data_IF_373867320470
#
_entry.id   IF_373867320470
#
_cell.length_a   1.000
_cell.length_b   1.000
_cell.length_c   1.000
_cell.angle_alpha   90.00
_cell.angle_beta   90.00
_cell.angle_gamma   90.00
#
_symmetry.space_group_name_H-M   'P 1'
#
loop_
_entity.id
_entity.type
_entity.pdbx_description
1 polymer ?
#
# COMPACT_ATOMS: atom_id res chain seq x y z
N UNK A 1 -11.57 -5.05 -25.69
CA UNK A 1 -10.96 -6.18 -25.01
C UNK A 1 -10.88 -7.20 -25.97
N UNK A 2 -12.16 -7.65 -26.30
CA UNK A 2 -12.60 -9.12 -27.30
C UNK A 2 -11.74 -8.46 -28.55
N UNK A 3 -11.53 -7.58 -29.53
CA UNK A 3 -10.74 -7.13 -30.82
C UNK A 3 -9.57 -8.05 -31.05
N UNK A 4 -9.22 -8.00 -29.43
CA UNK A 4 -7.80 -7.80 -29.82
C UNK A 4 -7.57 -9.08 -29.24
N UNK A 5 -8.20 -10.31 -29.02
CA UNK A 5 -8.05 -11.30 -28.63
C UNK A 5 -7.96 -12.64 -29.73
N UNK A 6 -6.51 -13.34 -29.49
CA UNK A 6 -6.21 -13.53 -30.68
C UNK A 6 -5.26 -13.02 -31.84
N UNK A 7 -5.68 -11.69 -31.55
CA UNK A 7 -5.55 -10.51 -32.93
C UNK A 7 -3.57 -10.84 -33.04
N UNK A 8 -2.83 -11.33 -34.13
CA UNK A 8 -1.49 -10.66 -33.97
C UNK A 8 -0.91 -9.93 -33.65
N UNK A 9 0.36 -9.62 -33.19
CA UNK A 9 0.53 -8.67 -32.63
C UNK A 9 1.33 -7.28 -33.83
N UNK A 10 0.81 -6.20 -33.98
CA UNK A 10 1.02 -4.82 -35.23
C UNK A 10 -0.27 -5.15 -36.13
N UNK A 11 -1.12 -6.24 -36.11
CA UNK A 11 -2.52 -5.93 -37.03
C UNK A 11 -3.60 -5.16 -36.70
N UNK A 12 -3.55 -4.73 -35.34
CA UNK A 12 -4.29 -3.65 -34.99
C UNK A 12 -3.91 -2.50 -34.12
N UNK A 13 -4.67 -1.07 -33.98
CA UNK A 13 -3.59 -0.04 -33.51
C UNK A 13 -3.11 -0.63 -32.44
N UNK A 14 -1.94 0.75 -31.98
CA UNK A 14 -0.55 -0.24 -30.37
C UNK A 14 -1.74 0.38 -29.19
N UNK A 15 -1.99 -0.65 -28.85
CA UNK A 15 -3.17 -0.70 -27.15
C UNK A 15 -2.10 -1.74 -26.26
N UNK A 16 -2.28 -1.19 -25.18
CA UNK A 16 -1.50 -2.41 -23.65
C UNK A 16 -2.58 -3.73 -23.89
N UNK A 17 -3.73 -4.45 -24.57
CA UNK A 17 -4.07 -5.47 -24.95
C UNK A 17 -3.51 -6.50 -25.93
N UNK A 18 -2.84 -5.86 -26.55
CA UNK A 18 -2.17 -6.36 -27.56
C UNK A 18 -0.90 -6.94 -27.34
N UNK A 19 0.12 -6.19 -26.28
CA UNK A 19 0.88 -6.64 -25.43
C UNK A 19 0.73 -7.72 -24.37
N UNK A 20 -0.53 -7.38 -23.65
CA UNK A 20 -0.68 -8.21 -23.03
C UNK A 20 -1.62 -9.69 -23.87
N UNK A 21 -1.85 -9.82 -24.89
CA UNK A 21 -2.38 -10.45 -25.52
C UNK A 21 -1.33 -11.63 -25.99
N UNK A 22 -0.38 -10.66 -26.92
CA UNK A 22 0.97 -11.71 -27.34
C UNK A 22 1.71 -12.43 -26.04
N UNK A 23 1.69 -11.75 -24.74
CA UNK A 23 2.41 -12.30 -23.45
C UNK A 23 1.55 -13.78 -23.31
N UNK A 24 0.13 -13.35 -23.40
CA UNK A 24 -0.55 -14.49 -22.74
C UNK A 24 -0.43 -15.83 -23.86
N UNK A 25 -0.46 -15.52 -25.05
CA UNK A 25 -0.04 -16.41 -25.72
C UNK A 25 0.63 -17.39 -26.18
N UNK A 26 1.74 -16.51 -25.34
CA UNK A 26 3.13 -17.03 -25.56
C UNK A 26 3.64 -17.76 -24.53
N UNK A 27 2.96 -17.75 -23.34
CA UNK A 27 2.66 -18.47 -22.00
C UNK A 27 1.97 -20.02 -22.27
N UNK A 28 1.01 -19.87 -23.34
CA UNK A 28 0.01 -20.96 -23.51
C UNK A 28 1.10 -21.68 -24.53
N UNK A 29 1.40 -21.18 -25.40
CA UNK A 29 1.78 -21.74 -26.84
C UNK A 29 3.30 -22.72 -26.01
N UNK A 30 4.25 -22.09 -25.73
CA UNK A 30 5.03 -22.09 -25.26
C UNK A 30 5.59 -23.05 -23.92
N UNK A 31 4.64 -22.67 -22.89
CA UNK A 31 4.74 -23.42 -22.28
C UNK A 31 5.65 -22.50 -20.85
N UNK A 32 6.52 -21.05 -21.17
CA UNK A 32 7.44 -20.86 -20.40
C UNK A 32 6.20 -19.14 -20.04
N UNK A 33 6.95 -18.96 -18.40
CA UNK A 33 6.59 -17.50 -17.68
C UNK A 33 6.79 -16.31 -18.44
N UNK A 34 6.00 -15.44 -19.08
CA UNK A 34 6.44 -14.09 -18.94
C UNK A 34 6.51 -13.44 -18.31
N UNK A 35 6.72 -12.22 -18.38
CA UNK A 35 7.19 -10.85 -17.77
C UNK A 35 7.16 -9.58 -18.30
N UNK A 36 5.85 -8.68 -17.70
CA UNK A 36 5.45 -7.16 -18.74
C UNK A 36 5.97 -6.21 -17.93
N UNK A 37 7.13 -5.49 -17.86
CA UNK A 37 7.85 -4.74 -17.71
C UNK A 37 6.97 -2.99 -17.64
N UNK A 38 6.06 -2.06 -16.75
CA UNK A 38 6.09 -1.15 -17.04
C UNK A 38 6.84 0.06 -16.54
N UNK A 39 7.73 0.71 -16.80
CA UNK A 39 8.42 1.87 -16.78
C UNK A 39 8.21 3.19 -17.09
N UNK A 40 7.92 3.95 -16.08
CA UNK A 40 7.88 5.59 -16.34
C UNK A 40 8.13 6.36 -15.07
N UNK A 41 8.60 7.52 -15.31
CA UNK A 41 8.49 8.34 -13.55
C UNK A 41 6.93 8.36 -13.16
N UNK A 42 7.03 9.30 -12.18
CA UNK A 42 6.06 9.02 -11.04
C UNK A 42 5.01 10.08 -11.63
N UNK A 43 3.58 9.62 -11.71
CA UNK A 43 2.62 10.17 -12.17
C UNK A 43 2.41 9.55 -14.01
N UNK A 44 3.17 9.19 -14.27
CA UNK A 44 3.73 8.48 -15.93
C UNK A 44 2.44 7.66 -16.01
N UNK A 45 1.10 7.02 -15.26
CA UNK A 45 0.45 5.95 -15.52
C UNK A 45 0.54 4.59 -15.19
N UNK A 46 1.98 4.33 -14.88
CA UNK A 46 2.13 2.92 -14.28
C UNK A 46 1.41 2.72 -13.72
N UNK A 47 0.30 2.30 -12.63
CA UNK A 47 -0.60 1.69 -12.19
C UNK A 47 -1.67 1.44 -13.11
N UNK A 48 -1.89 2.29 -13.98
CA UNK A 48 -3.47 2.47 -14.79
C UNK A 48 -3.32 1.35 -15.60
N UNK A 49 -1.82 1.77 -16.33
CA UNK A 49 -1.39 0.23 -17.42
C UNK A 49 -1.07 -0.84 -17.26
N UNK A 50 -1.33 -0.82 -16.05
CA UNK A 50 -0.81 -2.10 -15.20
C UNK A 50 -2.58 -2.90 -14.51
N UNK A 51 -3.13 -2.00 -14.58
CA UNK A 51 -4.82 -2.22 -14.09
C UNK A 51 -5.70 -2.59 -15.23
N UNK A 52 -5.10 -2.06 -16.59
CA UNK A 52 -5.73 -2.75 -17.67
C UNK A 52 -5.13 -3.81 -18.56
N UNK A 53 -3.66 -4.15 -18.28
CA UNK A 53 -2.99 -5.43 -18.33
C UNK A 53 -4.02 -6.79 -17.66
N UNK A 54 -3.91 -6.53 -16.82
CA UNK A 54 -4.67 -7.56 -15.65
C UNK A 54 -5.90 -7.75 -15.82
N UNK A 55 -7.06 -6.62 -16.24
CA UNK A 55 -8.22 -7.01 -16.48
C UNK A 55 -8.49 -7.65 -17.88
N UNK A 56 -6.82 -7.42 -18.83
CA UNK A 56 -7.32 -8.25 -20.38
C UNK A 56 -7.03 -10.16 -19.41
N UNK A 57 -6.16 -9.82 -19.03
CA UNK A 57 -5.37 -11.33 -18.84
C UNK A 57 -5.98 -12.57 -17.65
N UNK A 58 -7.06 -11.19 -17.26
CA UNK A 58 -8.43 -12.07 -16.24
C UNK A 58 -9.63 -11.82 -17.52
N UNK A 59 -9.94 -11.24 -18.39
CA UNK A 59 -10.85 -11.77 -19.73
C UNK A 59 -10.44 -12.54 -20.20
N UNK A 60 -9.15 -12.99 -20.90
CA UNK A 60 -8.59 -14.08 -21.61
C UNK A 60 -7.86 -15.22 -20.80
N UNK A 61 -8.06 -15.52 -20.04
CA UNK A 61 -8.03 -16.18 -19.04
C UNK A 61 -9.17 -16.98 -18.09
N UNK A 62 -10.26 -16.31 -17.89
CA UNK A 62 -11.18 -16.70 -17.84
C UNK A 62 -11.18 -17.53 -16.15
N UNK A 63 -11.94 -18.00 -15.65
CA UNK A 63 -12.22 -18.51 -14.72
C UNK A 63 -12.86 -20.15 -14.04
N UNK A 64 -12.06 -20.73 -13.29
CA UNK A 64 -12.10 -21.80 -12.57
C UNK A 64 -13.84 -21.56 -12.27
N UNK A 65 -14.33 -22.79 -12.66
CA UNK A 65 -15.62 -22.49 -12.10
C UNK A 65 -15.42 -23.25 -10.26
N UNK A 66 -16.49 -22.17 -10.01
CA UNK A 66 -16.76 -22.25 -7.92
C UNK A 66 -16.64 -21.04 -7.49
N UNK A 67 -15.56 -19.87 -8.07
CA UNK A 67 -15.47 -18.75 -7.48
C UNK A 67 -16.28 -17.52 -7.60
N UNK A 68 -16.94 -16.97 -6.47
CA UNK A 68 -17.57 -15.88 -6.63
C UNK A 68 -16.71 -14.47 -6.93
N UNK A 69 -15.59 -14.73 -6.72
CA UNK A 69 -14.82 -13.53 -6.95
C UNK A 69 -13.55 -13.86 -7.93
N UNK A 70 -13.42 -12.51 -8.98
CA UNK A 70 -11.95 -12.99 -9.71
C UNK A 70 -11.01 -12.43 -8.54
N UNK A 71 -9.87 -13.29 -9.11
CA UNK A 71 -8.77 -12.81 -8.81
C UNK A 71 -7.90 -11.70 -9.26
N UNK A 72 -8.68 -11.08 -10.56
CA UNK A 72 -8.77 -9.93 -10.61
C UNK A 72 -9.43 -8.86 -9.46
N UNK A 73 -10.50 -8.91 -8.76
CA UNK A 73 -10.92 -8.41 -8.08
C UNK A 73 -9.90 -8.34 -7.16
N UNK A 74 -9.86 -9.36 -6.39
CA UNK A 74 -8.65 -9.55 -5.11
C UNK A 74 -8.04 -9.04 -5.25
N UNK A 75 -7.07 -8.90 -6.39
CA UNK A 75 -5.81 -7.92 -6.76
C UNK A 75 -5.91 -6.51 -6.46
N UNK A 76 -7.16 -6.28 -7.48
CA UNK A 76 -7.60 -4.62 -7.13
C UNK A 76 -8.15 -4.07 -5.59
N UNK A 77 -8.81 -5.17 -5.39
CA UNK A 77 -9.00 -5.04 -4.16
C UNK A 77 -8.64 -4.72 -2.90
N UNK A 78 -7.16 -5.25 -2.96
CA UNK A 78 -5.99 -5.49 -2.07
C UNK A 78 -5.32 -3.64 -2.60
N UNK A 79 -5.20 -2.94 -3.33
CA UNK A 79 -4.90 -1.79 -4.00
C UNK A 79 -5.11 -0.75 -3.10
N UNK A 80 -6.00 -0.71 -2.24
CA UNK A 80 -6.09 0.36 -1.03
C UNK A 80 -5.38 0.06 0.43
N UNK A 81 -5.48 -1.34 0.51
CA UNK A 81 -4.61 -1.25 1.38
C UNK A 81 -2.96 -1.11 1.16
N UNK A 82 -2.30 -1.61 -0.04
CA UNK A 82 -1.13 -1.55 -0.51
C UNK A 82 -0.61 0.20 -0.34
N UNK A 83 -1.71 0.97 -0.95
CA UNK A 83 -1.67 2.69 -1.08
C UNK A 83 -1.79 3.11 0.23
N UNK A 84 -2.33 2.66 1.22
CA UNK A 84 -2.22 3.30 2.49
C UNK A 84 -1.07 3.05 2.79
N UNK A 85 -0.19 1.57 2.40
CA UNK A 85 0.79 1.46 4.06
C UNK A 85 1.94 2.25 2.64
N UNK A 86 1.88 2.09 1.73
CA UNK A 86 3.12 1.90 0.69
C UNK A 86 3.33 3.24 -0.06
N UNK A 87 1.95 4.22 -0.01
CA UNK A 87 2.15 5.45 -0.67
C UNK A 87 2.09 6.72 0.24
N UNK A 88 2.74 7.89 -0.52
CA UNK A 88 2.66 8.96 0.61
C UNK A 88 2.92 9.99 -0.44
N UNK A 89 2.04 11.12 -0.12
CA UNK A 89 2.48 12.76 -0.75
C UNK A 89 3.72 12.92 -0.75
N UNK A 90 3.91 13.31 -2.15
CA UNK A 90 5.51 14.17 -2.58
C UNK A 90 5.54 15.18 -3.35
N UNK A 91 6.43 16.10 -3.73
CA UNK A 91 6.35 16.90 -4.39
C UNK A 91 5.26 17.00 -5.65
N UNK A 92 5.72 15.42 -6.28
CA UNK A 92 5.14 15.82 -7.82
C UNK A 92 4.16 14.91 -7.85
N UNK A 93 3.53 14.11 -6.56
CA UNK A 93 2.44 13.21 -6.52
C UNK A 93 2.15 13.04 -5.00
N UNK A 94 0.66 13.29 -5.21
CA UNK A 94 -0.05 12.76 -3.60
C UNK A 94 -0.43 11.55 -3.53
N UNK A 95 -0.17 10.61 -4.29
CA UNK A 95 -0.02 9.23 -3.93
C UNK A 95 1.04 8.62 -4.72
N UNK A 96 2.34 8.93 -4.21
CA UNK A 96 2.89 8.33 -4.75
C UNK A 96 3.52 6.78 -4.40
N UNK A 97 3.76 5.79 -4.99
CA UNK A 97 4.21 4.39 -4.07
C UNK A 97 5.72 4.53 -3.84
N UNK A 98 6.04 4.77 -2.91
CA UNK A 98 7.37 4.25 -2.13
C UNK A 98 7.76 3.15 -2.11
N UNK A 99 7.59 2.09 -2.68
CA UNK A 99 7.98 0.77 -2.62
C UNK A 99 8.03 0.43 -4.61
N UNK A 100 8.27 -1.01 -4.87
CA UNK A 100 7.73 -2.08 -5.53
C UNK A 100 7.28 -2.82 -5.59
N UNK A 101 6.56 -3.07 -6.51
CA UNK A 101 5.00 -3.99 -6.46
C UNK A 101 5.47 -4.82 -7.37
N UNK A 102 5.51 -6.02 -7.18
CA UNK A 102 5.72 -7.21 -8.64
C UNK A 102 4.14 -8.07 -8.22
N UNK A 103 3.25 -7.84 -9.54
CA UNK A 103 2.42 -8.85 -9.79
C UNK A 103 2.15 -10.09 -10.35
N UNK A 104 2.06 -11.11 -9.54
CA UNK A 104 2.23 -12.43 -10.54
C UNK A 104 1.36 -13.16 -10.85
N UNK A 105 0.25 -13.28 -11.69
CA UNK A 105 -1.00 -13.83 -12.57
C UNK A 105 -0.36 -15.19 -12.22
N UNK A 106 -1.18 -16.35 -12.13
CA UNK A 106 -0.90 -17.74 -12.22
C UNK A 106 -2.05 -18.25 -13.02
N UNK A 107 -1.44 -19.08 -14.17
CA UNK A 107 -2.76 -19.98 -14.67
C UNK A 107 -1.95 -21.26 -14.95
N UNK A 108 -3.18 -22.30 -14.40
CA UNK A 108 -3.34 -23.53 -15.07
C UNK A 108 -2.60 -24.07 -16.24
N UNK A 109 -2.57 -25.60 -16.45
CA UNK A 109 -2.28 -26.39 -17.25
C UNK A 109 -3.24 -25.76 -19.11
N UNK A 110 -4.61 -25.25 -18.55
CA UNK A 110 -5.10 -25.29 -19.82
C UNK A 110 -5.52 -23.79 -20.07
N UNK A 111 -4.75 -22.85 -19.15
CA UNK A 111 -4.25 -21.11 -19.62
C UNK A 111 -5.68 -20.51 -18.85
N UNK A 112 -6.14 -21.35 -17.52
CA UNK A 112 -7.31 -20.78 -17.08
C UNK A 112 -6.35 -20.13 -15.41
N UNK A 113 -6.85 -18.87 -15.54
CA UNK A 113 -6.36 -18.16 -14.28
C UNK A 113 -7.05 -18.84 -12.89
N UNK A 114 -5.26 -19.33 -12.12
CA UNK A 114 -5.68 -20.15 -11.02
C UNK A 114 -4.91 -19.53 -9.68
N UNK A 115 -4.43 -18.35 -9.26
CA UNK A 115 -4.47 -17.72 -8.47
C UNK A 115 -3.62 -16.25 -8.63
N UNK A 116 -3.34 -15.16 -8.14
CA UNK A 116 -2.37 -14.48 -8.22
C UNK A 116 -1.33 -14.16 -6.70
N UNK A 117 -0.51 -13.94 -6.47
CA UNK A 117 0.58 -13.07 -5.70
C UNK A 117 0.79 -11.91 -6.30
N UNK A 118 1.26 -10.66 -4.72
CA UNK A 118 1.89 -9.65 -4.98
C UNK A 118 3.39 -10.01 -4.32
N UNK A 119 4.21 -9.22 -4.58
CA UNK A 119 5.20 -9.13 -4.11
C UNK A 119 6.14 -7.95 -3.97
N UNK A 120 6.12 -7.23 -2.73
CA UNK A 120 6.84 -6.00 -2.26
C UNK A 120 8.37 -5.80 -2.45
N UNK A 121 8.57 -4.70 -2.61
CA UNK A 121 10.45 -4.91 -2.72
C UNK A 121 11.05 -3.42 -2.47
N UNK A 122 11.70 -2.83 -1.85
CA UNK A 122 12.21 -1.98 -1.57
C UNK A 122 11.22 -0.47 -1.30
N UNK A 123 10.82 -1.13 0.22
CA UNK A 123 9.73 -0.20 0.59
C UNK A 123 11.32 1.22 1.46
N UNK A 124 10.41 2.27 1.38
CA UNK A 124 11.47 3.72 1.49
C UNK A 124 11.33 3.40 3.63
N UNK A 125 11.82 2.82 3.91
CA UNK A 125 11.85 2.95 5.48
C UNK A 125 12.40 4.37 6.22
N UNK A 126 13.03 4.70 5.54
CA UNK A 126 13.58 6.06 5.73
C UNK A 126 12.57 7.12 5.87
N UNK A 127 11.22 7.16 5.25
CA UNK A 127 10.37 7.96 5.52
C UNK A 127 9.54 7.71 6.43
N UNK A 128 9.19 7.10 7.16
CA UNK A 128 8.38 6.65 8.61
C UNK A 128 9.18 7.52 9.87
N UNK A 129 10.42 7.74 9.53
CA UNK A 129 11.31 8.73 10.76
C UNK A 129 11.54 10.22 10.64
N UNK A 130 11.53 10.42 9.25
CA UNK A 130 11.74 11.61 8.08
C UNK A 130 11.30 11.84 6.75
N UNK A 131 10.55 13.21 7.17
CA UNK A 131 10.34 13.47 6.01
C UNK A 131 10.59 15.30 5.89
N UNK A 132 10.09 15.95 4.59
CA UNK A 132 10.44 16.75 4.38
C UNK A 132 9.59 17.68 3.73
N UNK A 133 9.15 19.21 4.39
CA UNK A 133 8.23 20.26 3.81
C UNK A 133 8.64 20.28 1.98
N UNK A 134 7.50 20.25 1.49
CA UNK A 134 5.82 19.81 1.88
C UNK A 134 5.09 18.18 1.60
N UNK A 135 5.74 17.23 1.72
CA UNK A 135 5.54 15.82 1.67
C UNK A 135 5.26 14.97 2.78
N UNK A 136 4.38 14.47 3.23
CA UNK A 136 3.74 13.16 4.16
C UNK A 136 4.64 12.24 4.29
N UNK A 137 4.16 11.37 5.48
CA UNK A 137 4.65 10.24 5.58
C UNK A 137 3.75 9.29 4.98
N UNK A 138 3.42 8.05 5.17
CA UNK A 138 2.49 7.37 4.54
C UNK A 138 1.06 7.38 4.98
N UNK A 139 -0.24 7.20 4.38
CA UNK A 139 -1.05 7.54 4.24
C UNK A 139 -2.40 6.70 5.29
N UNK A 140 -1.46 5.87 5.79
CA UNK A 140 -2.15 4.64 7.03
C UNK A 140 -1.90 5.44 7.91
N UNK A 141 -1.12 6.21 8.51
CA UNK A 141 -0.59 6.97 9.51
C UNK A 141 -1.52 8.71 9.90
N UNK A 142 -1.99 8.71 8.56
CA UNK A 142 -2.85 9.82 8.90
C UNK A 142 -4.44 9.27 9.01
N UNK A 143 -4.33 8.78 8.15
CA UNK A 143 -5.99 7.67 7.90
C UNK A 143 -6.20 7.04 9.41
N UNK A 144 -5.12 6.53 9.90
CA UNK A 144 -5.27 6.27 11.84
C UNK A 144 -5.51 7.08 12.77
N UNK A 145 -5.12 8.26 12.52
CA UNK A 145 -5.61 9.44 13.18
C UNK A 145 -6.86 10.16 13.05
N UNK A 146 -7.17 10.23 12.02
CA UNK A 146 -8.38 10.43 11.48
C UNK A 146 -9.75 9.23 11.70
N UNK A 147 -9.02 7.89 12.13
CA UNK A 147 -10.39 7.02 12.41
C UNK A 147 -11.72 7.54 13.16
N UNK A 148 -11.17 8.43 14.02
CA UNK A 148 -12.20 8.71 15.19
C UNK A 148 -13.54 7.99 15.84
N UNK A 149 -13.31 8.15 17.20
CA UNK A 149 -14.03 7.76 18.35
C UNK A 149 -13.49 5.85 18.47
N UNK A 150 -12.55 5.54 17.50
CA UNK A 150 -12.62 3.88 17.80
C UNK A 150 -11.47 3.50 17.84
N UNK A 151 -10.45 3.79 16.90
CA UNK A 151 -8.81 3.02 17.11
C UNK A 151 -7.90 4.45 17.65
N UNK A 152 -7.96 5.79 17.53
CA UNK A 152 -7.72 6.76 17.30
C UNK A 152 -7.41 6.98 19.36
N UNK A 153 -9.01 6.91 19.57
CA UNK A 153 -9.13 7.01 21.13
C UNK A 153 -8.42 6.10 21.94
N UNK A 154 -8.42 4.83 21.30
CA UNK A 154 -8.06 3.58 22.20
C UNK A 154 -6.41 3.56 22.06
N UNK A 155 -6.02 4.15 21.23
CA UNK A 155 -4.48 4.24 21.39
C UNK A 155 -4.21 5.61 21.30
N UNK A 156 -4.56 5.93 22.00
CA UNK A 156 -4.25 7.55 22.77
C UNK A 156 -3.60 8.11 21.49
N UNK A 157 -4.19 8.52 20.36
CA UNK A 157 -3.56 9.18 19.09
C UNK A 157 -4.25 10.75 18.86
N UNK A 158 -3.60 11.35 18.50
CA UNK A 158 -4.50 12.82 18.39
C UNK A 158 -4.06 13.27 17.00
N UNK A 159 -4.38 14.47 16.83
CA UNK A 159 -4.14 15.29 15.54
C UNK A 159 -2.56 15.08 15.03
N UNK A 160 -2.23 14.92 13.70
CA UNK A 160 -1.70 14.60 13.14
C UNK A 160 0.06 15.34 13.36
N UNK A 161 -0.49 16.49 13.67
CA UNK A 161 0.28 17.61 14.31
C UNK A 161 1.51 17.34 15.58
N UNK A 162 0.48 16.70 16.23
CA UNK A 162 1.22 16.18 17.83
C UNK A 162 2.59 15.35 17.68
N UNK A 163 2.23 14.15 16.74
CA UNK A 163 3.55 13.65 15.97
C UNK A 163 4.73 13.54 15.05
N UNK A 164 5.95 13.80 16.03
CA UNK A 164 7.20 13.53 15.51
C UNK A 164 7.24 13.29 14.15
N UNK A 165 7.10 12.27 14.19
CA UNK A 165 7.04 11.45 12.78
C UNK A 165 6.30 11.84 11.15
N UNK A 166 4.79 12.56 12.03
CA UNK A 166 4.19 13.16 11.41
C UNK A 166 4.22 14.93 10.79
N UNK A 167 4.63 15.86 12.25
CA UNK A 167 5.02 17.20 11.87
C UNK A 167 6.10 17.84 11.25
N UNK A 168 6.71 16.83 10.80
CA UNK A 168 8.25 17.72 10.35
C UNK A 168 7.37 18.38 9.01
N UNK A 169 6.11 18.04 8.72
CA UNK A 169 5.86 19.15 7.53
C UNK A 169 4.28 19.67 7.89
N UNK A 170 4.16 20.86 7.48
CA UNK A 170 2.62 21.29 7.61
C UNK A 170 1.73 20.73 6.71
N UNK A 171 1.77 19.74 5.97
CA UNK A 171 0.81 19.08 5.07
C UNK A 171 0.27 18.05 5.70
N UNK A 172 -0.61 18.18 6.06
CA UNK A 172 -1.73 16.71 7.07
C UNK A 172 -2.73 16.74 6.20
N UNK A 173 -3.53 17.17 5.36
CA UNK A 173 -4.86 17.05 4.68
C UNK A 173 -4.21 17.16 3.21
N UNK A 174 -5.14 16.19 2.27
CA UNK A 174 -4.83 16.44 1.15
C UNK A 174 -5.87 16.90 0.38
N UNK A 175 -6.24 17.73 -0.18
CA UNK A 175 -7.50 18.27 -1.02
C UNK A 175 -8.38 17.51 -2.11
N UNK A 176 -9.68 16.99 -1.80
CA UNK A 176 -10.72 16.06 -2.30
C UNK A 176 -10.51 14.68 -1.49
N UNK A 177 -9.21 15.05 -0.82
CA UNK A 177 -9.46 13.08 0.00
C UNK A 177 -9.45 13.07 1.24
N UNK A 178 -10.36 12.67 2.17
CA UNK A 178 -10.61 12.30 3.48
C UNK A 178 -9.71 11.48 3.90
N UNK A 179 -9.15 11.35 5.07
CA UNK A 179 -8.07 10.58 5.71
C UNK A 179 -9.48 9.62 6.75
N UNK A 180 -10.08 10.32 6.95
CA UNK A 180 -11.58 9.33 7.42
C UNK A 180 -12.26 7.80 6.43
N UNK A 181 -12.42 8.78 5.47
CA UNK A 181 -13.29 7.67 4.41
C UNK A 181 -12.37 6.85 3.93
N UNK A 182 -10.69 7.36 3.70
CA UNK A 182 -9.50 6.41 3.35
C UNK A 182 -9.20 4.98 4.47
N UNK A 183 -9.61 5.96 5.30
CA UNK A 183 -9.16 4.77 6.63
C UNK A 183 -10.01 3.36 6.81
N UNK A 184 -11.62 3.74 6.49
CA UNK A 184 -13.06 2.72 6.06
C UNK A 184 -12.58 2.08 4.85
N UNK A 185 -12.16 2.48 4.10
CA UNK A 185 -12.07 1.61 2.70
C UNK A 185 -10.68 0.75 3.06
N UNK A 186 -9.24 1.35 3.71
CA UNK A 186 -8.10 0.79 4.01
C UNK A 186 -8.87 -0.64 4.79
N UNK A 187 -9.46 -0.97 5.79
CA UNK A 187 -10.12 -1.77 6.79
C UNK A 187 -11.05 -2.86 5.91
N UNK A 188 -11.80 -2.01 4.88
CA UNK A 188 -12.58 -3.41 4.49
C UNK A 188 -11.76 -3.91 2.96
N UNK A 189 -10.64 -3.16 2.88
CA UNK A 189 -9.81 -4.31 1.89
C UNK A 189 -9.24 -4.87 2.82
N UNK A 190 -8.67 -4.58 4.22
CA UNK A 190 -8.38 -5.79 4.92
C UNK A 190 -9.45 -6.89 4.98
N UNK A 191 -10.45 -7.00 5.38
CA UNK A 191 -11.32 -7.81 5.45
C UNK A 191 -11.40 -8.56 4.19
N UNK A 192 -11.73 -7.89 2.61
CA UNK A 192 -11.77 -8.60 1.82
C UNK A 192 -10.34 -9.78 1.03
N UNK A 193 -9.23 -8.97 1.90
CA UNK A 193 -8.15 -9.84 1.42
C UNK A 193 -8.04 -11.00 2.33
N UNK A 194 -8.89 -10.63 3.65
CA UNK A 194 -8.75 -12.18 4.58
C UNK A 194 -8.29 -11.89 5.72
N UNK A 195 -7.89 -10.30 6.07
CA UNK A 195 -6.85 -10.17 7.38
C UNK A 195 -8.12 -9.98 8.43
N UNK A 196 -7.79 -11.62 9.39
CA UNK A 196 -8.38 -10.97 10.84
C UNK A 196 -8.80 -9.73 11.42
N UNK A 197 -9.96 -9.60 12.29
CA UNK A 197 -9.97 -8.36 12.78
C UNK A 197 -8.92 -8.25 14.22
N UNK A 198 -8.50 -9.46 14.46
CA UNK A 198 -7.41 -9.54 15.27
C UNK A 198 -6.05 -9.23 14.65
N UNK A 199 -5.55 -9.54 13.51
CA UNK A 199 -4.43 -9.02 12.96
C UNK A 199 -4.37 -7.77 12.27
N UNK A 200 -5.79 -7.20 12.22
CA UNK A 200 -6.04 -5.83 11.60
C UNK A 200 -5.32 -4.90 12.87
N UNK A 201 -6.62 -5.31 13.94
CA UNK A 201 -6.03 -4.69 15.26
C UNK A 201 -4.53 -4.83 15.51
N UNK A 202 -3.93 -5.79 15.48
CA UNK A 202 -2.13 -5.67 16.12
C UNK A 202 -1.84 -4.89 15.22
N UNK A 203 -2.11 -5.01 13.76
CA UNK A 203 -1.24 -4.40 12.43
C UNK A 203 -1.40 -2.30 12.72
N UNK A 204 -2.77 -1.84 13.41
CA UNK A 204 -3.41 -0.60 13.99
C UNK A 204 -2.38 -0.43 15.31
N UNK A 205 -2.08 -1.19 16.06
CA UNK A 205 -1.80 -1.16 17.19
C UNK A 205 -0.17 -0.55 17.29
N UNK A 206 0.49 -1.34 16.33
CA UNK A 206 2.43 -1.27 15.64
C UNK A 206 2.36 0.02 14.31
N UNK A 207 1.26 0.79 13.89
CA UNK A 207 1.16 2.00 13.55
C UNK A 207 1.00 3.11 14.60
N UNK A 208 0.52 2.95 15.68
CA UNK A 208 0.31 3.48 16.50
C UNK A 208 1.47 3.97 17.44
N UNK A 209 2.00 2.84 17.90
CA UNK A 209 3.23 2.46 18.96
C UNK A 209 4.35 3.01 17.90
N UNK A 210 4.50 2.77 16.34
CA UNK A 210 5.34 4.04 15.90
C UNK A 210 5.70 5.23 16.03
N UNK A 211 4.14 5.51 15.98
CA UNK A 211 3.74 7.19 16.27
C UNK A 211 4.20 7.30 17.80
N UNK A 212 4.14 6.93 18.77
CA UNK A 212 4.52 7.28 20.16
C UNK A 212 5.80 7.09 20.41
N UNK A 213 6.61 5.72 19.56
CA UNK A 213 8.56 6.15 19.86
C UNK A 213 8.48 7.13 18.98
N UNK A 214 8.10 8.22 18.04
CA UNK A 214 8.97 9.54 17.50
C UNK A 214 8.58 10.65 18.57
N UNK A 215 7.40 10.65 19.61
CA UNK A 215 7.47 11.33 20.39
C UNK A 215 8.54 11.21 21.78
N UNK A 216 9.14 9.94 21.88
CA UNK A 216 9.94 10.08 22.98
C UNK A 216 11.27 11.03 22.89
N UNK A 217 11.71 12.18 23.62
CA UNK A 217 12.63 13.13 23.62
C UNK A 217 13.87 12.49 24.26
N UNK A 218 14.97 12.17 24.60
CA UNK A 218 16.16 11.66 25.14
C UNK A 218 16.96 13.25 25.89
N UNK A 219 17.24 13.80 26.40
CA UNK A 219 18.29 14.20 27.06
C UNK A 219 19.74 13.90 27.69
N UNK A 220 20.73 14.48 27.93
CA UNK A 220 22.10 14.13 28.66
C UNK A 220 21.69 13.14 29.68
N UNK A 221 22.38 12.53 29.99
CA UNK A 221 22.29 11.57 31.53
C UNK A 221 23.75 12.12 32.35
N UNK A 222 23.55 11.65 33.84
CA UNK A 222 24.63 11.83 34.29
C UNK A 222 25.90 11.52 34.09
N UNK A 223 26.42 10.25 33.39
CA UNK A 223 27.06 9.42 32.96
C UNK A 223 27.62 9.85 31.30
N UNK A 224 29.00 10.25 31.44
CA UNK A 224 29.46 10.32 29.95
C UNK A 224 29.48 9.14 28.97
N UNK A 225 28.50 9.94 28.13
CA UNK A 225 28.24 9.23 26.77
C UNK A 225 26.81 8.57 27.17
N UNK A 226 26.08 8.56 28.19
CA UNK A 226 24.46 8.43 28.92
C UNK A 226 23.56 9.31 28.49
N UNK A 227 21.68 8.58 28.21
CA UNK A 227 20.77 9.64 27.92
C UNK A 227 20.01 8.99 29.35
N UNK A 228 18.75 10.04 29.21
CA UNK A 228 17.89 9.57 29.99
C UNK A 228 16.91 10.18 29.05
N UNK A 229 15.46 9.70 29.76
CA UNK A 229 14.26 10.22 29.14
C UNK A 229 14.03 12.01 29.57
N UNK A 230 13.49 12.50 28.76
CA UNK A 230 13.66 14.30 28.52
C UNK A 230 12.48 14.31 29.85
N UNK A 231 11.46 14.59 29.89
CA UNK A 231 10.50 14.58 30.07
C UNK A 231 9.38 13.69 30.63
N UNK A 232 8.51 13.98 31.44
CA UNK A 232 7.24 13.20 31.96
C UNK A 232 5.97 13.25 30.39
N UNK A 233 5.98 13.87 29.44
CA UNK A 233 5.87 13.75 28.34
C UNK A 233 6.67 12.57 27.29
N UNK A 234 7.77 12.67 27.27
CA UNK A 234 8.57 11.65 27.03
C UNK A 234 8.09 10.18 27.34
N UNK A 235 7.95 10.34 28.72
CA UNK A 235 7.82 9.13 29.64
C UNK A 235 6.26 8.46 29.08
N UNK A 236 5.57 9.62 29.19
CA UNK A 236 4.14 8.89 29.15
C UNK A 236 4.06 8.04 27.24
N UNK A 237 4.44 8.55 26.03
CA UNK A 237 4.58 8.46 24.80
C UNK A 237 5.44 6.87 25.05
N UNK A 238 6.65 6.79 25.97
CA UNK A 238 7.23 5.52 26.12
C UNK A 238 6.22 4.29 26.72
N UNK A 239 5.65 4.75 27.99
CA UNK A 239 4.60 4.11 28.43
C UNK A 239 3.38 3.43 27.29
N UNK A 240 3.24 4.04 26.67
CA UNK A 240 1.89 3.74 25.77
C UNK A 240 2.82 3.04 24.33
N UNK A 241 3.94 3.49 23.80
CA UNK A 241 4.20 2.13 23.09
C UNK A 241 4.65 1.51 23.70
N UNK A 242 4.81 1.12 24.59
CA UNK A 242 5.38 -0.26 25.39
C UNK A 242 3.80 -0.97 25.57
N UNK A 243 2.43 -0.55 25.75
CA UNK A 243 1.74 -1.36 26.61
C UNK A 243 0.96 -2.12 24.86
N UNK A 244 1.42 -0.91 23.50
CA UNK A 244 0.56 -1.26 22.36
C UNK A 244 1.48 -1.90 21.71
N UNK A 245 2.50 -2.58 22.19
CA UNK A 245 3.64 -3.70 21.45
C UNK A 245 3.41 -4.86 22.00
N UNK A 246 3.25 -4.68 23.23
CA UNK A 246 2.67 -6.20 24.29
C UNK A 246 1.53 -6.75 23.50
#
# INVERSE_FOLDING_TARGET
MEQYKGAPFGELSPHVFAVADASYRAMVNEHKSQSILVSGESGAGKTETTKLIMQYLTYVGGRTVGDDRTVEQQVLESNPLLEAFGNARTVRNDNSSRFGKFVEIQFDTNGRISGAAIRTYLLERSRVVQITDPERNYHCFYQLCASGGQDAEKYKLEHPSHFHYLNQSKTYELDGISNAEEYVKTRRAMDIVGISSEDQEAIFRILAAILHLGNIEFSPGKEHDSSVIKDQKSSFHLQIAADLFM
#
